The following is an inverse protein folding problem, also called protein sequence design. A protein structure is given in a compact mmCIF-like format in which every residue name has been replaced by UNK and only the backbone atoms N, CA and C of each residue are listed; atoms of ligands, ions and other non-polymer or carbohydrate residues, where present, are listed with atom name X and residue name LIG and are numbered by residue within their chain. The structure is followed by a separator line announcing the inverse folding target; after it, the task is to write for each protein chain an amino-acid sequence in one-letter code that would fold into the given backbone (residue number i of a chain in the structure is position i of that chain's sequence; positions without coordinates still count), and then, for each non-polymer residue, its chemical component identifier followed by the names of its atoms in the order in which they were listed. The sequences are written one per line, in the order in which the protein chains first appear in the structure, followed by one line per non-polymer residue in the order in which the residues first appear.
data_IF_557066533580
#
_entry.id   IF_557066533580
#
_cell.length_a   1.000
_cell.length_b   1.000
_cell.length_c   1.000
_cell.angle_alpha   90.00
_cell.angle_beta   90.00
_cell.angle_gamma   90.00
#
_symmetry.space_group_name_H-M   'P 1'
#
loop_
_entity.id
_entity.type
_entity.pdbx_description
1 polymer ?
#
# COMPACT_ATOMS: atom_id res chain seq x y z
N UNK A 1 -18.91 -5.62 6.81
CA UNK A 1 -17.97 -5.04 7.82
C UNK A 1 -18.51 -4.86 8.93
N UNK A 2 -18.51 -5.37 10.19
CA UNK A 2 -18.98 -4.28 11.34
C UNK A 2 -18.05 -3.22 11.52
N UNK A 3 -18.90 -2.05 11.92
CA UNK A 3 -18.22 -0.49 11.94
C UNK A 3 -17.12 -0.56 13.44
N UNK A 4 -17.83 -1.63 14.26
CA UNK A 4 -16.73 -1.51 15.20
C UNK A 4 -15.39 -2.11 14.89
N UNK A 5 -15.62 -3.43 14.42
CA UNK A 5 -14.33 -4.13 14.41
C UNK A 5 -13.22 -2.64 13.01
N UNK A 6 -14.24 -1.80 12.12
CA UNK A 6 -13.15 -1.39 11.74
C UNK A 6 -12.47 -0.13 12.24
N UNK A 7 -13.31 0.59 13.27
CA UNK A 7 -12.60 1.56 14.89
C UNK A 7 -11.51 0.88 15.58
N UNK A 8 -11.76 -0.24 15.67
CA UNK A 8 -10.44 -0.88 16.36
C UNK A 8 -9.75 -0.99 15.65
N UNK A 9 -9.58 -1.26 14.12
CA UNK A 9 -8.62 -1.46 13.49
C UNK A 9 -7.96 -0.88 12.99
N UNK A 10 -8.38 0.46 12.71
CA UNK A 10 -7.70 1.94 12.58
C UNK A 10 -7.54 2.16 14.01
N UNK A 11 -7.82 1.81 15.23
CA UNK A 11 -7.13 2.79 16.39
C UNK A 11 -6.14 1.79 17.14
N UNK A 12 -5.94 0.46 16.64
CA UNK A 12 -4.91 -0.23 16.99
C UNK A 12 -3.99 0.09 15.78
N UNK A 13 -3.97 -0.01 14.52
CA UNK A 13 -3.04 0.28 13.89
C UNK A 13 -2.52 1.95 14.14
N UNK A 14 -3.17 2.64 14.34
CA UNK A 14 -2.95 3.79 14.69
C UNK A 14 -2.06 4.18 16.18
N UNK A 15 -2.41 3.19 16.56
CA UNK A 15 -1.09 3.53 17.97
C UNK A 15 0.17 2.43 17.58
N UNK A 16 -0.18 1.20 17.26
CA UNK A 16 1.09 0.46 16.83
C UNK A 16 2.20 1.36 15.80
N UNK A 17 1.74 2.59 15.10
CA UNK A 17 2.60 3.01 14.33
C UNK A 17 2.94 4.00 15.04
N UNK A 18 3.31 4.21 16.08
CA UNK A 18 3.69 5.23 17.11
C UNK A 18 4.87 5.40 17.72
N UNK A 19 6.10 5.93 18.25
CA UNK A 19 7.18 5.87 18.09
C UNK A 19 7.21 5.02 19.97
N UNK A 20 6.15 5.68 20.44
CA UNK A 20 6.05 4.82 21.89
C UNK A 20 5.50 3.46 21.82
N UNK A 21 5.45 2.88 20.66
CA UNK A 21 4.69 1.60 21.03
C UNK A 21 5.89 0.95 20.44
N UNK A 22 7.02 1.04 19.24
CA UNK A 22 7.97 0.60 19.06
C UNK A 22 8.84 0.16 20.68
N UNK A 23 8.78 1.33 21.54
CA UNK A 23 9.90 1.16 22.82
C UNK A 23 8.79 0.12 23.79
N UNK A 24 7.38 0.32 23.66
CA UNK A 24 7.11 -0.53 24.88
C UNK A 24 6.91 -2.30 24.54
N UNK A 25 7.05 -2.31 22.93
CA UNK A 25 7.41 -4.08 22.50
C UNK A 25 9.25 -3.83 22.59
N UNK A 26 9.80 -2.92 22.75
CA UNK A 26 11.28 -3.18 22.83
C UNK A 26 11.04 -4.03 24.70
N UNK A 27 10.35 -2.47 25.60
CA UNK A 27 10.74 -3.18 26.92
C UNK A 27 9.92 -4.42 26.92
N UNK A 28 8.82 -4.86 26.26
CA UNK A 28 8.61 -6.59 26.75
C UNK A 28 8.90 -7.28 26.33
N UNK A 29 10.35 -7.23 25.01
CA UNK A 29 11.72 -7.87 24.79
C UNK A 29 12.24 -7.75 25.58
N UNK A 30 13.07 -7.13 26.44
CA UNK A 30 13.98 -6.60 27.63
C UNK A 30 12.94 -7.22 28.43
N UNK A 31 12.08 -7.56 29.22
CA UNK A 31 11.32 -7.77 30.77
C UNK A 31 11.13 -9.21 30.32
N UNK A 32 11.40 -9.66 29.15
CA UNK A 32 11.58 -11.47 28.52
C UNK A 32 12.20 -11.70 28.88
N UNK A 33 13.30 -11.61 28.19
CA UNK A 33 15.22 -12.12 28.46
C UNK A 33 15.44 -11.61 29.79
N UNK A 34 14.93 -11.19 30.39
CA UNK A 34 14.99 -10.76 31.32
C UNK A 34 15.08 -12.08 32.52
N UNK A 35 13.89 -12.84 32.09
CA UNK A 35 13.00 -13.66 32.77
C UNK A 35 13.53 -14.71 32.38
N UNK A 36 14.37 -15.35 31.35
CA UNK A 36 14.98 -15.90 30.86
C UNK A 36 16.13 -17.03 32.08
N UNK A 37 16.77 -16.25 32.50
CA UNK A 37 17.70 -17.03 33.85
C UNK A 37 16.57 -17.31 34.81
N UNK A 38 15.19 -17.01 35.28
CA UNK A 38 14.75 -17.44 36.25
C UNK A 38 14.17 -18.85 35.35
N UNK A 39 13.73 -19.00 34.47
CA UNK A 39 13.20 -20.47 33.97
C UNK A 39 14.24 -21.10 33.41
N UNK A 40 15.66 -20.63 33.63
CA UNK A 40 16.88 -21.48 32.99
C UNK A 40 16.59 -21.47 31.29
N UNK A 41 15.88 -20.18 30.84
CA UNK A 41 15.63 -20.66 29.26
C UNK A 41 15.39 -21.39 29.18
N UNK A 42 14.23 -21.82 29.54
CA UNK A 42 13.62 -23.54 28.55
C UNK A 42 12.70 -23.18 27.94
N UNK A 43 12.24 -24.30 27.01
CA UNK A 43 11.01 -24.33 26.28
C UNK A 43 9.79 -24.03 25.91
N UNK A 44 9.18 -24.55 26.94
CA UNK A 44 8.03 -23.22 27.62
C UNK A 44 8.18 -22.08 27.49
N UNK A 45 9.23 -21.55 28.16
CA UNK A 45 9.62 -20.33 28.43
C UNK A 45 9.74 -19.17 26.87
N UNK A 46 10.70 -20.02 26.09
CA UNK A 46 10.91 -19.28 24.74
C UNK A 46 9.35 -19.44 24.09
N UNK A 47 8.75 -20.96 24.49
CA UNK A 47 7.09 -20.68 23.20
C UNK A 47 6.46 -20.10 23.33
N UNK A 48 6.45 -19.44 24.89
CA UNK A 48 5.52 -18.38 25.29
C UNK A 48 5.58 -16.96 23.58
N UNK A 49 6.93 -16.64 23.84
CA UNK A 49 7.01 -15.39 22.78
C UNK A 49 6.75 -15.33 21.38
N UNK A 50 7.42 -16.84 21.40
CA UNK A 50 6.80 -17.26 20.00
C UNK A 50 5.73 -17.41 19.27
N UNK A 51 4.90 -17.89 20.21
CA UNK A 51 3.72 -18.28 20.08
C UNK A 51 2.88 -17.06 20.05
N UNK A 52 3.08 -16.51 20.69
CA UNK A 52 2.50 -14.74 20.99
C UNK A 52 2.76 -13.94 20.53
N UNK A 53 3.79 -13.99 19.97
CA UNK A 53 4.15 -13.21 18.54
C UNK A 53 3.55 -13.22 17.49
N UNK A 54 3.57 -14.39 17.06
CA UNK A 54 2.93 -15.20 15.84
C UNK A 54 1.65 -14.73 16.36
N UNK A 55 0.81 -14.97 17.11
CA UNK A 55 -0.51 -14.70 17.25
C UNK A 55 -1.05 -13.04 16.74
N UNK A 56 -0.02 -12.51 17.33
CA UNK A 56 -0.30 -11.16 17.61
C UNK A 56 0.32 -10.64 16.22
N UNK A 57 1.31 -11.42 15.31
CA UNK A 57 1.64 -10.61 13.79
C UNK A 57 0.40 -11.01 12.76
N UNK A 58 -0.33 -12.50 13.15
CA UNK A 58 -1.17 -12.72 12.12
C UNK A 58 -2.26 -11.65 12.32
N UNK A 59 -2.92 -11.55 13.43
CA UNK A 59 -4.05 -10.75 14.05
C UNK A 59 -3.64 -9.30 13.29
N UNK A 60 -2.47 -8.57 13.32
CA UNK A 60 -1.49 -7.77 12.77
C UNK A 60 -1.67 -7.43 11.31
N UNK A 61 -1.60 -8.43 10.56
CA UNK A 61 -1.34 -8.40 9.09
C UNK A 61 -2.67 -7.77 8.41
N UNK A 62 -4.06 -9.09 9.51
CA UNK A 62 -5.34 -8.87 9.00
C UNK A 62 -5.87 -6.98 9.43
N UNK A 63 -5.59 -6.54 10.32
CA UNK A 63 -5.72 -4.99 11.21
C UNK A 63 -4.94 -3.84 9.90
N UNK A 64 -3.85 -4.71 9.61
CA UNK A 64 -2.96 -3.62 8.49
C UNK A 64 -3.97 -3.50 7.08
N UNK A 65 -4.17 -5.02 6.68
CA UNK A 65 -5.26 -5.21 5.99
C UNK A 65 -5.80 -4.78 5.39
N UNK A 66 -7.14 -4.08 6.81
CA UNK A 66 -8.42 -4.09 6.51
C UNK A 66 -8.15 -1.93 6.49
N UNK A 67 -6.68 -1.69 6.92
CA UNK A 67 -6.45 -0.28 7.21
C UNK A 67 -6.08 0.10 5.47
N UNK A 68 -5.26 -0.70 4.84
CA UNK A 68 -4.35 -0.41 4.04
C UNK A 68 -5.51 -0.54 2.79
N UNK A 69 -6.56 -1.37 2.85
CA UNK A 69 -7.42 -1.96 1.98
C UNK A 69 -8.72 -0.24 1.60
N UNK A 70 -9.00 -0.02 2.81
CA UNK A 70 -9.15 1.78 3.02
C UNK A 70 -8.72 2.56 2.61
N UNK A 71 -7.42 2.58 2.64
CA UNK A 71 -6.99 4.06 2.56
C UNK A 71 -6.27 4.06 0.74
N UNK A 72 -6.44 2.51 0.43
CA UNK A 72 -6.43 2.42 -1.08
C UNK A 72 -7.55 3.20 -1.70
N UNK A 73 -8.65 2.63 -1.53
CA UNK A 73 -10.13 3.21 -2.24
C UNK A 73 -10.17 4.18 -2.00
N UNK A 74 -9.50 4.75 -0.53
CA UNK A 74 -10.07 5.73 -0.70
C UNK A 74 -9.35 7.10 -1.61
N UNK A 75 -8.03 6.87 -1.58
CA UNK A 75 -6.81 7.11 -2.66
C UNK A 75 -7.62 7.24 -4.19
N UNK A 76 -7.65 6.07 -4.57
CA UNK A 76 -8.29 5.76 -5.56
C UNK A 76 -9.54 6.94 -6.43
N UNK A 77 -10.61 7.08 -5.30
CA UNK A 77 -11.64 7.78 -5.59
C UNK A 77 -10.88 9.40 -5.36
N UNK A 78 -10.03 9.64 -5.05
CA UNK A 78 -9.79 11.13 -4.54
C UNK A 78 -9.10 11.31 -6.34
N UNK A 79 -8.14 10.48 -7.01
CA UNK A 79 -7.52 10.06 -7.97
C UNK A 79 -8.84 10.28 -9.10
N UNK A 80 -9.90 9.56 -9.39
CA UNK A 80 -10.70 9.36 -9.85
C UNK A 80 -11.95 11.02 -10.12
N UNK A 81 -11.77 11.83 -9.09
CA UNK A 81 -12.12 13.00 -9.20
C UNK A 81 -11.57 13.95 -9.73
N UNK A 82 -10.35 13.80 -9.43
CA UNK A 82 -8.74 14.59 -9.68
C UNK A 82 -8.80 14.39 -11.29
N UNK A 83 -8.69 12.92 -11.91
CA UNK A 83 -9.01 12.91 -13.49
C UNK A 83 -10.23 13.45 -14.29
N UNK A 84 -11.43 13.62 -13.38
CA UNK A 84 -12.62 13.98 -14.09
C UNK A 84 -12.61 15.63 -14.15
N UNK A 85 -12.24 16.06 -13.32
CA UNK A 85 -11.56 17.74 -12.98
C UNK A 85 -10.57 18.22 -13.96
N UNK A 86 -9.51 17.46 -14.93
CA UNK A 86 -9.13 17.70 -15.55
C UNK A 86 -9.42 17.34 -16.98
N UNK A 87 -9.29 19.12 -18.14
CA UNK A 87 -9.86 18.34 -19.39
C UNK A 87 -9.56 17.54 -20.19
N UNK A 88 -7.98 17.83 -20.35
CA UNK A 88 -7.13 16.49 -21.16
C UNK A 88 -6.90 15.09 -20.75
N UNK A 89 -7.62 14.80 -19.43
CA UNK A 89 -7.57 13.08 -19.04
C UNK A 89 -8.10 12.12 -19.66
N UNK A 90 -7.88 11.27 -19.71
CA UNK A 90 -8.85 10.34 -20.76
C UNK A 90 -9.26 9.58 -19.65
N UNK A 91 -11.20 9.67 -19.51
CA UNK A 91 -12.00 8.99 -18.28
C UNK A 91 -11.78 7.83 -18.49
N UNK A 92 -11.05 7.13 -19.72
CA UNK A 92 -10.96 5.23 -19.32
C UNK A 92 -9.73 5.01 -18.85
N UNK A 93 -9.01 6.11 -17.78
CA UNK A 93 -8.24 5.50 -16.71
C UNK A 93 -8.99 6.08 -15.41
N UNK A 94 -10.28 6.19 -15.34
CA UNK A 94 -11.22 6.31 -13.68
C UNK A 94 -11.81 4.54 -13.80
N UNK A 95 -11.99 4.53 -12.66
CA UNK A 95 -11.80 3.08 -11.83
C UNK A 95 -10.36 2.06 -12.61
N UNK A 96 -9.92 2.18 -13.05
CA UNK A 96 -8.95 1.48 -13.67
C UNK A 96 -8.52 -0.05 -12.43
N UNK A 97 -8.34 0.42 -11.06
CA UNK A 97 -8.42 -0.93 -10.95
C UNK A 97 -9.56 -2.25 -10.44
N UNK A 98 -10.45 -1.83 -11.15
CA UNK A 98 -11.96 -3.06 -11.05
C UNK A 98 -11.63 -3.69 -12.31
N UNK A 99 -10.64 -3.38 -13.13
CA UNK A 99 -10.73 -3.88 -14.80
C UNK A 99 -9.56 -5.03 -14.44
N UNK A 100 -9.88 -5.54 -15.60
CA UNK A 100 -9.56 -7.02 -15.98
C UNK A 100 -8.14 -6.62 -16.16
N UNK A 101 -7.06 -7.82 -15.39
CA UNK A 101 -5.39 -7.45 -15.80
C UNK A 101 -5.16 -7.16 -17.23
N UNK A 102 -6.34 -8.26 -17.95
CA UNK A 102 -6.20 -8.21 -19.77
C UNK A 102 -6.51 -7.15 -20.55
N UNK A 103 -7.08 -6.88 -19.49
CA UNK A 103 -7.88 -5.09 -20.17
C UNK A 103 -6.84 -3.89 -19.94
N UNK A 104 -6.23 -4.21 -18.68
CA UNK A 104 -5.50 -2.52 -18.03
C UNK A 104 -3.91 -2.98 -18.94
N UNK A 105 -3.44 -4.60 -19.34
CA UNK A 105 -2.40 -4.61 -20.42
C UNK A 105 -2.56 -3.97 -21.81
N UNK A 106 -3.76 -3.93 -22.21
CA UNK A 106 -4.11 -3.56 -23.20
C UNK A 106 -4.22 -1.79 -23.27
N UNK A 107 -5.15 -1.61 -22.20
CA UNK A 107 -4.90 0.00 -22.43
C UNK A 107 -3.65 0.76 -21.74
N UNK A 108 -2.40 -0.20 -21.05
CA UNK A 108 -1.01 0.30 -21.46
C UNK A 108 -0.25 0.32 -22.26
N UNK A 109 -0.82 -0.79 -23.31
CA UNK A 109 0.01 -1.02 -25.31
C UNK A 109 -0.75 0.41 -25.90
N UNK A 110 -2.21 0.70 -25.99
CA UNK A 110 -2.34 1.30 -26.43
C UNK A 110 -2.03 2.98 -26.19
N UNK A 111 -1.62 2.99 -24.55
CA UNK A 111 -0.82 4.09 -24.45
C UNK A 111 -0.03 4.43 -24.73
N UNK A 112 1.24 3.07 -24.45
CA UNK A 112 2.61 3.36 -25.36
C UNK A 112 2.26 3.67 -27.13
N UNK A 113 1.67 3.06 -27.55
CA UNK A 113 2.03 3.12 -28.64
C UNK A 113 0.84 4.50 -29.19
N UNK A 114 0.23 5.31 -28.12
CA UNK A 114 -0.18 6.69 -28.59
C UNK A 114 1.13 7.87 -28.26
N UNK A 115 2.05 7.09 -27.08
CA UNK A 115 2.98 7.96 -26.81
C UNK A 115 4.00 7.98 -28.18
N UNK A 116 4.27 7.16 -28.52
CA UNK A 116 5.08 6.71 -29.32
C UNK A 116 5.03 7.57 -30.87
N UNK A 117 3.46 7.55 -31.18
CA UNK A 117 3.28 8.15 -31.95
C UNK A 117 3.60 9.80 -31.84
N UNK A 118 3.15 9.74 -31.14
CA UNK A 118 3.21 11.65 -30.51
C UNK A 118 4.76 12.06 -30.83
N UNK A 119 5.63 10.99 -29.88
CA UNK A 119 7.10 11.49 -30.24
C UNK A 119 7.70 11.55 -32.15
N UNK A 120 7.20 10.51 -32.34
CA UNK A 120 7.59 10.86 -33.91
C UNK A 120 7.16 11.81 -35.07
N UNK A 121 6.02 12.28 -34.59
CA UNK A 121 5.36 13.43 -34.99
C UNK A 121 6.24 14.20 -34.43
N UNK A 122 6.75 14.96 -33.56
CA UNK A 122 7.52 16.09 -32.56
C UNK A 122 8.80 16.03 -33.53
N UNK A 123 9.20 14.66 -33.65
CA UNK A 123 10.41 14.38 -34.22
C UNK A 123 10.27 14.99 -35.67
N UNK A 124 9.63 14.85 -36.18
CA UNK A 124 9.35 14.76 -37.78
C UNK A 124 9.20 16.32 -37.81
N UNK A 125 8.44 16.71 -37.38
CA UNK A 125 7.93 18.36 -37.39
C UNK A 125 9.56 18.92 -36.77
N UNK A 126 10.44 18.67 -35.75
CA UNK A 126 11.87 19.25 -35.29
C UNK A 126 12.58 19.48 -36.54
N UNK A 127 12.78 18.14 -37.66
CA UNK A 127 13.40 18.31 -38.47
C UNK A 127 13.20 18.85 -39.54
N UNK A 128 12.01 18.94 -40.08
CA UNK A 128 11.14 19.85 -41.00
C UNK A 128 11.32 21.41 -40.73
N UNK A 129 11.58 21.82 -39.94
CA UNK A 129 11.82 23.24 -38.76
C UNK A 129 13.38 23.43 -38.95
N UNK A 130 14.33 22.20 -38.88
CA UNK A 130 15.74 22.60 -38.70
C UNK A 130 16.33 22.68 -40.04
N UNK A 131 15.53 21.85 -41.44
CA UNK A 131 15.95 21.89 -42.46
C UNK A 131 15.43 22.84 -43.57
N UNK A 132 14.75 24.41 -43.22
CA UNK A 132 14.29 25.43 -43.57
C UNK A 132 15.23 26.46 -43.01
N UNK A 133 16.24 26.09 -42.65
CA UNK A 133 17.40 27.34 -41.96
C UNK A 133 18.98 26.84 -42.77
#
# INVERSE_FOLDING_TARGET
MNEWFRKLAIKVSAAAGKPHAFFAALLVIVVWACTGPIFNFSNTWQLFINTGTTIVTLLMVFLIQNTQNRDSKAMHLKLDELLKSISHARNVFIDVEDMPDEEIERLHKESQELQRKYKEVIERKAAQVSGKK
#
